data_IF_040701532754
#
_entry.id   IF_040701532754
#
_cell.length_a   1.000
_cell.length_b   1.000
_cell.length_c   1.000
_cell.angle_alpha   90.00
_cell.angle_beta   90.00
_cell.angle_gamma   90.00
#
_symmetry.space_group_name_H-M   'P 1'
#
loop_
_entity.id
_entity.type
_entity.pdbx_description
1 polymer ?
#
# COMPACT_ATOMS: atom_id res chain seq x y z
N UNK A 1 1.72 36.83 -74.85
CA UNK A 1 3.49 36.44 -74.50
C UNK A 1 3.19 36.47 -73.04
N UNK A 2 3.26 35.07 -72.46
CA UNK A 2 3.95 34.57 -71.19
C UNK A 2 3.27 35.66 -69.59
N UNK A 3 2.67 34.30 -69.48
CA UNK A 3 2.40 33.67 -67.42
C UNK A 3 3.38 34.51 -66.88
N UNK A 4 3.51 34.28 -65.64
CA UNK A 4 2.82 33.98 -64.51
C UNK A 4 3.01 34.27 -63.05
N UNK A 5 2.49 34.26 -61.74
CA UNK A 5 2.88 35.17 -60.87
C UNK A 5 3.62 34.15 -59.46
N UNK A 6 4.51 34.80 -58.51
CA UNK A 6 4.65 34.52 -57.39
C UNK A 6 3.94 34.37 -56.21
N UNK A 7 3.21 33.73 -55.47
CA UNK A 7 3.14 33.64 -53.84
C UNK A 7 3.76 33.25 -53.47
N UNK A 8 3.85 33.88 -52.17
CA UNK A 8 5.02 33.84 -51.14
C UNK A 8 4.44 32.42 -50.30
N UNK A 9 5.26 31.39 -50.41
CA UNK A 9 4.64 30.08 -49.67
C UNK A 9 5.07 30.03 -48.28
N UNK A 10 4.79 30.30 -47.02
CA UNK A 10 4.89 30.30 -45.80
C UNK A 10 3.64 30.61 -44.94
N UNK A 11 2.99 29.48 -44.67
CA UNK A 11 2.26 28.64 -44.21
C UNK A 11 1.61 27.58 -43.62
N UNK A 12 2.18 26.68 -44.60
CA UNK A 12 2.07 25.47 -44.37
C UNK A 12 2.62 24.73 -43.26
N UNK A 13 4.27 24.96 -43.10
CA UNK A 13 4.97 23.97 -41.66
C UNK A 13 4.74 24.40 -40.53
N UNK A 14 4.22 26.00 -40.50
CA UNK A 14 4.09 25.71 -39.08
C UNK A 14 2.58 25.37 -38.13
N UNK A 15 2.09 25.05 -38.81
CA UNK A 15 0.30 23.95 -38.46
C UNK A 15 0.56 22.68 -38.63
N UNK A 16 2.25 22.33 -39.42
CA UNK A 16 2.64 20.86 -39.27
C UNK A 16 3.30 20.21 -37.86
N UNK A 17 4.03 21.46 -37.44
CA UNK A 17 5.21 21.18 -36.27
C UNK A 17 3.90 21.27 -34.74
N UNK A 18 2.65 21.93 -34.78
CA UNK A 18 1.77 21.67 -33.49
C UNK A 18 1.32 21.48 -33.75
N UNK A 19 0.74 20.23 -34.71
CA UNK A 19 -0.06 18.88 -34.46
C UNK A 19 0.90 17.95 -34.05
N UNK A 20 2.01 17.81 -34.35
CA UNK A 20 2.88 16.64 -34.38
C UNK A 20 3.47 17.29 -32.41
N UNK A 21 3.59 18.42 -31.67
CA UNK A 21 3.69 18.50 -30.57
C UNK A 21 2.41 18.27 -29.94
N UNK A 22 1.26 18.60 -29.95
CA UNK A 22 -0.13 18.25 -29.26
C UNK A 22 0.11 16.23 -29.59
N UNK A 23 0.13 15.62 -30.41
CA UNK A 23 0.06 14.28 -30.45
C UNK A 23 0.66 13.59 -29.29
N UNK A 24 2.57 14.01 -29.68
CA UNK A 24 3.66 13.67 -28.42
C UNK A 24 3.39 14.41 -27.30
N UNK A 25 2.73 15.28 -26.85
CA UNK A 25 2.16 15.52 -25.60
C UNK A 25 0.93 14.40 -24.91
N UNK A 26 0.33 14.17 -25.94
CA UNK A 26 -1.05 13.34 -25.84
C UNK A 26 -0.48 11.66 -25.46
N UNK A 27 0.61 11.64 -26.06
CA UNK A 27 0.96 10.30 -25.76
C UNK A 27 1.54 10.18 -24.67
N UNK A 28 2.37 11.09 -24.23
CA UNK A 28 3.05 11.34 -23.42
C UNK A 28 2.40 11.16 -21.59
N UNK A 29 1.16 11.88 -22.04
CA UNK A 29 0.47 11.99 -20.79
C UNK A 29 -0.43 10.37 -20.70
N UNK A 30 -0.84 9.66 -21.50
CA UNK A 30 -1.25 8.26 -21.88
C UNK A 30 -0.18 7.66 -21.50
N UNK A 31 1.33 7.65 -21.68
CA UNK A 31 1.94 6.67 -20.76
C UNK A 31 2.24 6.61 -19.40
N UNK A 32 2.29 8.02 -19.28
CA UNK A 32 2.54 8.30 -17.91
C UNK A 32 0.56 8.04 -16.81
N UNK A 33 -0.43 7.90 -17.55
CA UNK A 33 -0.92 7.39 -16.82
C UNK A 33 -1.50 5.70 -16.59
N UNK A 34 -0.88 4.46 -17.89
CA UNK A 34 -0.76 3.75 -17.63
C UNK A 34 0.69 2.50 -17.37
N UNK A 35 1.33 3.70 -16.33
CA UNK A 35 2.63 3.23 -15.82
C UNK A 35 2.39 3.91 -14.16
N UNK A 36 1.15 4.89 -13.94
CA UNK A 36 0.46 5.37 -12.47
C UNK A 36 -0.33 4.03 -12.27
N UNK A 37 -0.87 3.64 -13.01
CA UNK A 37 -1.96 2.02 -12.82
C UNK A 37 -1.27 0.54 -12.92
N UNK A 38 0.01 0.59 -13.71
CA UNK A 38 0.35 -0.52 -13.51
C UNK A 38 1.15 -0.88 -12.39
N UNK A 39 1.52 0.57 -11.37
CA UNK A 39 2.27 0.37 -10.22
C UNK A 39 1.22 -0.23 -9.34
N UNK A 40 0.19 -0.40 -9.88
CA UNK A 40 -0.68 -1.10 -8.75
C UNK A 40 -0.82 -2.74 -9.16
N UNK A 41 0.43 -3.46 -8.34
CA UNK A 41 0.21 -4.69 -9.19
C UNK A 41 -0.20 -5.37 -7.55
N UNK A 42 -0.87 -6.45 -7.58
CA UNK A 42 -1.26 -7.57 -6.75
C UNK A 42 -0.77 -6.96 -4.89
N UNK A 43 0.80 -6.94 -5.39
CA UNK A 43 1.60 -6.82 -3.74
C UNK A 43 1.13 -5.53 -2.79
N UNK A 44 0.78 -4.29 -4.08
CA UNK A 44 0.43 -2.93 -3.12
C UNK A 44 -1.05 -2.93 -2.90
N UNK A 45 -2.01 -4.45 -3.30
CA UNK A 45 -3.06 -4.53 -2.86
C UNK A 45 -3.52 -5.00 -1.38
N UNK A 46 -2.16 -6.50 -1.29
CA UNK A 46 -2.28 -7.39 -0.23
C UNK A 46 -2.07 -6.42 1.03
N UNK A 47 -0.53 -5.87 0.53
CA UNK A 47 0.29 -4.66 1.45
C UNK A 47 -0.75 -3.68 2.11
N UNK A 48 -1.89 -3.15 1.23
CA UNK A 48 -2.89 -2.43 1.70
C UNK A 48 -4.02 -2.99 2.67
N UNK A 49 -4.30 -4.26 2.35
CA UNK A 49 -5.13 -5.56 2.85
C UNK A 49 -4.70 -5.86 4.19
N UNK A 50 -3.42 -6.11 4.30
CA UNK A 50 -2.81 -6.11 5.73
C UNK A 50 -2.80 -4.64 6.50
N UNK A 51 -2.42 -3.74 6.04
CA UNK A 51 -2.57 -2.34 7.04
C UNK A 51 -3.52 -2.10 7.15
N UNK A 52 -4.69 -2.55 6.44
CA UNK A 52 -6.25 -1.54 6.74
C UNK A 52 -6.64 -3.22 7.95
N UNK A 53 -5.80 -3.67 8.05
CA UNK A 53 -6.60 -4.75 8.96
C UNK A 53 -5.90 -4.77 10.34
N UNK A 54 -4.74 -4.76 10.32
CA UNK A 54 -3.83 -4.37 11.27
C UNK A 54 -4.15 -2.86 12.08
N UNK A 55 -4.52 -1.83 11.51
CA UNK A 55 -4.86 -0.82 11.72
C UNK A 55 -6.33 -0.66 12.66
N UNK A 56 -7.16 -1.47 12.18
CA UNK A 56 -8.10 -2.28 12.76
C UNK A 56 -8.40 -2.91 13.90
N UNK A 57 -7.40 -4.05 13.92
CA UNK A 57 -7.64 -4.21 15.12
C UNK A 57 -6.63 -3.91 16.25
N UNK A 58 -5.53 -2.72 15.92
CA UNK A 58 -4.98 -2.33 17.13
C UNK A 58 -5.86 -1.28 17.73
N UNK A 59 -6.65 -0.75 16.59
CA UNK A 59 -7.49 0.43 17.03
C UNK A 59 -8.66 -0.20 17.85
N UNK A 60 -8.81 -1.14 17.97
CA UNK A 60 -9.91 -2.17 18.55
C UNK A 60 -9.34 -2.67 20.29
N UNK A 61 -8.49 -2.58 20.22
CA UNK A 61 -7.50 -2.63 21.49
C UNK A 61 -7.44 -1.39 22.48
N UNK A 62 -7.58 -0.26 21.58
CA UNK A 62 -7.25 1.16 22.87
C UNK A 62 -8.36 1.31 23.59
N UNK A 63 -8.00 1.76 24.67
CA UNK A 63 -9.23 2.31 25.39
C UNK A 63 -10.09 3.03 25.00
N UNK A 64 -9.51 4.58 24.03
CA UNK A 64 -9.99 5.79 23.41
C UNK A 64 -10.08 5.51 22.01
N UNK A 65 -10.44 4.47 21.44
CA UNK A 65 -10.20 4.09 19.90
C UNK A 65 -10.24 5.71 18.87
N UNK A 66 -11.40 6.44 19.33
CA UNK A 66 -11.70 8.08 18.35
C UNK A 66 -10.93 9.09 18.51
N UNK A 67 -10.41 8.91 19.87
CA UNK A 67 -9.23 9.96 20.13
C UNK A 67 -8.03 9.71 19.73
N UNK A 68 -7.48 8.14 19.10
CA UNK A 68 -6.36 8.13 19.05
C UNK A 68 -5.72 8.04 17.23
N UNK A 69 -4.73 8.75 17.26
CA UNK A 69 -4.16 8.96 15.77
C UNK A 69 -3.21 7.68 15.62
N UNK A 70 -3.06 6.40 14.56
CA UNK A 70 -2.70 6.00 14.16
C UNK A 70 -1.82 6.01 12.83
N UNK A 71 -0.66 5.85 13.03
CA UNK A 71 0.42 5.84 12.10
C UNK A 71 1.16 4.70 12.05
N UNK A 72 1.29 4.38 10.71
CA UNK A 72 2.48 3.19 10.28
C UNK A 72 3.71 3.64 9.51
N UNK A 73 4.52 3.13 10.37
CA UNK A 73 5.47 3.21 10.00
C UNK A 73 6.42 2.22 9.56
N UNK A 74 5.98 0.93 8.99
CA UNK A 74 6.48 -0.14 8.47
C UNK A 74 6.01 -1.08 8.11
N UNK A 75 5.51 -1.20 6.57
CA UNK A 75 4.99 -2.91 6.45
C UNK A 75 5.95 -3.40 5.40
N UNK A 76 6.20 -4.46 5.87
CA UNK A 76 7.18 -5.79 5.13
C UNK A 76 6.80 -7.23 5.36
N UNK A 77 6.84 -7.94 4.37
CA UNK A 77 6.80 -9.67 4.41
C UNK A 77 7.96 -9.98 5.64
N UNK A 78 7.54 -10.47 6.26
CA UNK A 78 8.29 -11.51 7.54
C UNK A 78 8.21 -12.99 7.41
N UNK A 79 9.68 -13.50 7.85
CA UNK A 79 9.17 -14.75 7.91
C UNK A 79 7.86 -15.63 8.99
N UNK A 80 7.41 -16.63 8.29
CA UNK A 80 7.01 -17.51 9.29
C UNK A 80 7.73 -17.98 10.55
N UNK A 81 7.08 -17.65 11.72
CA UNK A 81 8.34 -17.85 13.18
C UNK A 81 7.11 -19.15 13.89
N UNK A 82 7.24 -20.19 13.68
CA UNK A 82 5.87 -21.33 14.34
C UNK A 82 6.14 -21.83 15.44
N UNK A 83 7.42 -21.42 15.95
CA UNK A 83 8.30 -21.79 17.19
C UNK A 83 7.96 -20.41 18.44
N UNK A 84 7.64 -19.44 17.77
CA UNK A 84 7.48 -18.70 19.00
C UNK A 84 6.37 -17.73 18.09
N UNK A 85 6.34 -16.48 17.80
CA UNK A 85 5.11 -15.35 17.16
C UNK A 85 4.03 -16.31 16.83
N UNK A 86 4.08 -17.50 15.57
CA UNK A 86 3.08 -17.97 15.28
C UNK A 86 2.71 -19.10 15.46
N UNK A 87 3.25 -19.90 16.96
CA UNK A 87 2.59 -21.10 17.33
C UNK A 87 1.36 -21.10 17.67
N UNK A 88 0.47 -20.27 18.28
CA UNK A 88 -0.97 -20.80 18.73
C UNK A 88 -1.40 -20.51 17.55
N UNK A 89 -0.91 -19.64 16.65
CA UNK A 89 -2.00 -19.26 15.52
C UNK A 89 -1.84 -20.38 14.57
N UNK A 90 -0.63 -21.26 14.65
CA UNK A 90 -0.38 -22.54 13.63
C UNK A 90 -0.98 -23.83 14.53
N UNK A 91 -1.39 -23.42 15.77
CA UNK A 91 -1.44 -24.82 16.25
C UNK A 91 -2.93 -24.74 16.53
N UNK A 92 -4.18 -23.78 17.25
CA UNK A 92 -4.10 -23.87 17.82
C UNK A 92 -5.92 -22.79 16.87
N UNK A 93 -5.10 -21.59 16.18
CA UNK A 93 -5.84 -20.87 15.67
C UNK A 93 -6.27 -21.03 13.96
N UNK A 94 -7.01 -20.02 13.16
CA UNK A 94 -7.21 -20.06 12.34
C UNK A 94 -6.30 -20.68 11.01
N UNK A 95 -5.20 -20.85 11.64
CA UNK A 95 -3.96 -21.55 10.20
C UNK A 95 -3.92 -23.12 10.27
N UNK A 96 -4.56 -23.62 11.83
CA UNK A 96 -4.17 -25.05 12.26
C UNK A 96 -4.33 -25.78 10.58
N UNK A 97 -3.31 -26.59 10.47
CA UNK A 97 -3.21 -27.81 9.65
C UNK A 97 -2.98 -27.12 7.87
N UNK A 98 -2.70 -25.88 8.03
CA UNK A 98 -2.03 -25.18 6.66
C UNK A 98 -0.32 -25.56 6.45
N UNK A 99 -0.46 -25.66 5.31
CA UNK A 99 0.67 -26.02 4.65
C UNK A 99 1.46 -25.07 5.05
N UNK A 100 2.39 -24.71 5.57
CA UNK A 100 3.72 -23.76 6.04
C UNK A 100 3.99 -22.80 4.66
N UNK A 101 3.71 -23.87 3.67
CA UNK A 101 4.61 -23.33 2.06
C UNK A 101 3.41 -22.04 1.39
N UNK A 102 2.18 -22.47 2.11
CA UNK A 102 1.08 -21.63 1.13
C UNK A 102 0.94 -19.92 2.02
N UNK A 103 1.37 -20.27 3.48
CA UNK A 103 1.21 -19.38 4.09
C UNK A 103 2.31 -17.70 3.84
N UNK A 104 1.81 -16.67 3.55
CA UNK A 104 3.30 -15.59 3.50
C UNK A 104 2.65 -14.24 4.88
N UNK A 105 2.90 -14.05 5.69
CA UNK A 105 3.32 -13.11 6.31
C UNK A 105 3.33 -11.65 6.35
N UNK A 106 2.55 -10.76 6.30
CA UNK A 106 3.64 -9.36 6.33
C UNK A 106 2.99 -8.76 7.75
N UNK A 107 3.93 -7.90 8.28
CA UNK A 107 4.20 -7.55 9.52
C UNK A 107 4.12 -5.58 9.10
N UNK A 108 2.99 -5.22 10.21
CA UNK A 108 2.83 -3.86 9.93
C UNK A 108 3.25 -3.28 11.67
N UNK A 109 3.68 -2.33 11.49
CA UNK A 109 4.38 -1.66 12.80
C UNK A 109 3.46 -0.38 12.44
N UNK A 110 2.95 -0.44 13.66
CA UNK A 110 1.74 0.50 13.62
C UNK A 110 1.58 1.52 15.02
N UNK A 111 2.13 2.44 14.80
CA UNK A 111 2.37 3.57 16.07
C UNK A 111 0.81 4.44 16.46
N UNK A 112 0.84 4.77 17.49
CA UNK A 112 -0.07 4.52 18.56
C UNK A 112 -0.17 6.13 19.32
N UNK A 113 -1.07 7.40 19.02
CA UNK A 113 -0.69 8.40 20.38
C UNK A 113 -2.33 8.36 20.49
N UNK A 114 -2.38 8.20 21.59
CA UNK A 114 -4.04 8.01 22.04
C UNK A 114 -4.00 9.48 23.54
N UNK A 115 -4.99 9.53 24.10
CA UNK A 115 -5.12 9.78 25.26
C UNK A 115 -4.83 8.75 26.30
N UNK A 116 -4.46 8.88 26.95
CA UNK A 116 -4.61 7.95 28.48
C UNK A 116 -5.76 8.29 29.32
N UNK A 117 -5.96 7.53 30.34
CA UNK A 117 -7.01 7.45 31.70
C UNK A 117 -6.48 8.58 32.00
N UNK A 118 -5.68 9.30 32.36
CA UNK A 118 -4.93 10.25 33.38
C UNK A 118 -4.75 11.76 33.11
N UNK A 119 -5.09 11.80 31.40
CA UNK A 119 -4.68 12.97 30.88
C UNK A 119 -3.79 13.11 30.00
N UNK A 120 -2.68 12.14 29.84
CA UNK A 120 -1.62 12.46 29.20
C UNK A 120 -1.82 11.78 27.91
N UNK A 121 -0.58 11.75 27.29
CA UNK A 121 -0.49 11.37 25.71
C UNK A 121 0.39 10.03 26.19
N UNK A 122 -0.57 8.53 25.76
CA UNK A 122 0.11 7.76 25.54
C UNK A 122 1.06 7.46 24.01
N UNK A 123 2.06 6.87 23.58
CA UNK A 123 3.15 6.44 22.52
C UNK A 123 3.34 5.54 22.72
N UNK A 124 2.50 4.26 21.71
CA UNK A 124 2.87 3.15 22.25
C UNK A 124 3.26 2.86 20.27
N UNK A 125 4.10 1.67 20.17
CA UNK A 125 3.95 0.95 19.29
C UNK A 125 3.45 -0.23 19.06
N UNK A 126 2.80 -0.86 17.80
CA UNK A 126 1.95 -2.29 17.72
C UNK A 126 2.87 -2.92 17.06
N UNK A 127 3.11 -4.24 16.79
CA UNK A 127 3.77 -5.20 15.58
C UNK A 127 2.39 -6.32 15.25
N UNK A 128 1.41 -5.80 14.03
CA UNK A 128 0.65 -6.59 13.57
C UNK A 128 1.10 -7.49 12.73
N UNK A 129 1.04 -8.93 13.16
CA UNK A 129 1.07 -9.81 11.95
C UNK A 129 -0.47 -10.41 11.33
N UNK A 130 0.00 -9.88 9.98
CA UNK A 130 -1.29 -10.34 8.88
C UNK A 130 -0.78 -11.68 8.10
N UNK A 131 -1.90 -13.00 8.23
CA UNK A 131 -1.58 -13.89 7.65
C UNK A 131 -2.62 -14.16 6.42
N UNK A 132 -1.43 -14.23 5.17
CA UNK A 132 -2.45 -14.65 3.75
C UNK A 132 -2.13 -16.03 3.53
N UNK A 133 -3.12 -16.95 3.53
CA UNK A 133 -2.73 -18.20 2.55
C UNK A 133 -3.44 -18.23 1.04
N UNK A 134 -2.30 -18.48 -0.31
CA UNK A 134 -2.42 -18.22 -1.57
C UNK A 134 -2.67 -16.81 -2.00
N UNK A 135 -2.68 -15.82 -1.08
CA UNK A 135 -3.09 -14.94 -1.08
C UNK A 135 -4.16 -13.92 -0.59
N UNK A 136 -4.98 -14.84 0.38
CA UNK A 136 -6.21 -13.96 0.59
C UNK A 136 -5.86 -14.03 2.22
N UNK A 137 -6.10 -12.92 2.95
CA UNK A 137 -5.80 -13.05 4.07
C UNK A 137 -6.86 -13.90 4.98
N UNK A 138 -6.59 -14.42 5.93
CA UNK A 138 -7.13 -15.69 6.95
C UNK A 138 -6.85 -14.98 8.22
N UNK A 139 -5.95 -14.67 8.74
CA UNK A 139 -5.88 -14.19 10.18
C UNK A 139 -4.71 -12.72 10.26
N UNK A 140 -4.95 -12.35 11.66
CA UNK A 140 -4.24 -11.06 12.24
C UNK A 140 -4.10 -11.39 13.22
N UNK A 141 -2.63 -10.71 13.88
CA UNK A 141 -2.31 -11.14 15.19
C UNK A 141 -1.21 -9.37 15.58
N UNK A 142 -2.08 -8.82 16.79
CA UNK A 142 -1.65 -8.14 17.31
C UNK A 142 -0.85 -8.46 18.41
N UNK A 143 0.94 -8.03 18.29
CA UNK A 143 1.66 -8.14 19.42
C UNK A 143 2.15 -7.30 20.26
N UNK A 144 1.53 -6.76 21.36
CA UNK A 144 1.96 -5.76 21.83
C UNK A 144 3.81 -5.39 21.94
N UNK A 145 4.12 -3.93 21.20
CA UNK A 145 5.35 -3.47 21.52
C UNK A 145 5.70 -3.72 22.73
N UNK A 146 6.85 -4.47 23.50
CA UNK A 146 7.39 -3.64 24.31
C UNK A 146 8.46 -3.44 24.17
N UNK A 147 8.97 -2.36 24.22
CA UNK A 147 10.65 -1.84 23.70
C UNK A 147 10.91 -2.05 25.20
N UNK A 148 11.83 -3.25 25.35
CA UNK A 148 12.65 -3.32 26.70
C UNK A 148 13.77 -1.93 26.86
#
# INVERSE_FOLDING_TARGET
MNTTPRRPRRSRTRIGLMAAVVILVALAVAVVIVLNTRASGPVNSIERTAQDRCDAEVRNRLVAPAAATLSNTDVATSPLDPDAKDLFTLTQGPLSGIDHSRITVWSVTVAVDAPNEVGGSLHDRYDCRAYFVDGTLTDTLVLAGHDH
#
